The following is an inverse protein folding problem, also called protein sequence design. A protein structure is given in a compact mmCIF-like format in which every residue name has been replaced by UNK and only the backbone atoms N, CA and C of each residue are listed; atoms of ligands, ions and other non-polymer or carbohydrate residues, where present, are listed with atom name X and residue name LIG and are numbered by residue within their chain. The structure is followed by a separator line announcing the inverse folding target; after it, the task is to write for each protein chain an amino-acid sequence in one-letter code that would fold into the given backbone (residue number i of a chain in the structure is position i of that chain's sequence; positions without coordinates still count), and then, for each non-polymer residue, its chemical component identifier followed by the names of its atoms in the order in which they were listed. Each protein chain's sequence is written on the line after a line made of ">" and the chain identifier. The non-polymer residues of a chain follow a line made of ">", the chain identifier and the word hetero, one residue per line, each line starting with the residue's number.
data_IF_801280746523
#
_entry.id   IF_801280746523
#
_cell.length_a   1.000
_cell.length_b   1.000
_cell.length_c   1.000
_cell.angle_alpha   90.00
_cell.angle_beta   90.00
_cell.angle_gamma   90.00
#
_symmetry.space_group_name_H-M   'P 1'
#
loop_
_entity.id
_entity.type
_entity.pdbx_description
1 polymer ?
#
# COMPACT_ATOMS: atom_id res chain seq x y z
N UNK A 1 -10.26 -25.95 -16.95
CA UNK A 1 -10.22 -24.47 -17.70
C UNK A 1 -9.74 -23.91 -16.63
N UNK A 2 -8.30 -23.70 -16.37
CA UNK A 2 -7.56 -22.63 -15.35
C UNK A 2 -6.32 -21.66 -15.98
N UNK A 3 -6.21 -21.09 -16.25
CA UNK A 3 -5.80 -20.03 -17.45
C UNK A 3 -6.11 -18.93 -16.72
N UNK A 4 -5.42 -17.79 -17.38
CA UNK A 4 -5.60 -16.62 -17.77
C UNK A 4 -6.68 -16.22 -18.94
N UNK A 5 -7.48 -15.74 -18.54
CA UNK A 5 -8.53 -15.01 -19.97
C UNK A 5 -8.24 -13.53 -20.17
N UNK A 6 -7.91 -13.21 -21.38
CA UNK A 6 -7.74 -11.55 -21.87
C UNK A 6 -9.01 -11.41 -22.51
N UNK A 7 -9.36 -10.30 -22.18
CA UNK A 7 -10.57 -9.46 -22.64
C UNK A 7 -9.67 -7.97 -23.59
N UNK A 8 -9.78 -8.40 -25.12
CA UNK A 8 -9.35 -7.57 -26.24
C UNK A 8 -10.26 -6.67 -26.34
N UNK A 9 -9.71 -5.15 -26.40
CA UNK A 9 -10.37 -3.79 -27.45
C UNK A 9 -9.62 -3.63 -28.72
N UNK A 10 -10.09 -3.86 -29.98
CA UNK A 10 -9.31 -3.37 -30.95
C UNK A 10 -7.63 -3.49 -31.31
N UNK A 11 -7.75 -5.10 -30.72
CA UNK A 11 -7.25 -6.27 -31.30
C UNK A 11 -5.57 -6.19 -30.08
N UNK A 12 -6.25 -5.68 -29.04
CA UNK A 12 -5.19 -5.12 -27.68
C UNK A 12 -5.73 -5.39 -26.55
N UNK A 13 -4.90 -6.45 -25.65
CA UNK A 13 -5.02 -7.02 -24.67
C UNK A 13 -5.61 -5.74 -23.15
N UNK A 14 -6.88 -5.71 -22.99
CA UNK A 14 -7.20 -4.72 -22.11
C UNK A 14 -7.33 -4.50 -20.70
N UNK A 15 -8.06 -5.58 -20.65
CA UNK A 15 -8.38 -6.65 -19.55
C UNK A 15 -7.84 -8.02 -19.43
N UNK A 16 -7.89 -8.63 -18.11
CA UNK A 16 -7.79 -10.04 -17.87
C UNK A 16 -8.51 -10.77 -16.82
N UNK A 17 -9.43 -11.33 -16.69
CA UNK A 17 -9.61 -12.82 -16.08
C UNK A 17 -8.67 -13.61 -15.62
N UNK A 18 -8.25 -13.90 -14.06
CA UNK A 18 -7.79 -14.76 -13.90
C UNK A 18 -8.38 -15.48 -12.77
N UNK A 19 -7.72 -16.34 -12.42
CA UNK A 19 -8.17 -17.42 -11.06
C UNK A 19 -7.94 -16.36 -9.77
N UNK A 20 -8.35 -16.70 -9.00
CA UNK A 20 -8.60 -15.72 -7.56
C UNK A 20 -7.41 -16.38 -6.65
N UNK A 21 -7.06 -17.51 -6.60
CA UNK A 21 -5.83 -17.61 -6.08
C UNK A 21 -4.29 -17.13 -6.24
N UNK A 22 -4.61 -17.06 -7.71
CA UNK A 22 -3.75 -16.42 -8.10
C UNK A 22 -3.59 -14.66 -8.70
N UNK A 23 -4.91 -14.11 -8.24
CA UNK A 23 -5.06 -12.67 -7.96
C UNK A 23 -4.23 -12.61 -6.57
N UNK A 24 -4.76 -13.20 -5.65
CA UNK A 24 -4.89 -12.97 -4.19
C UNK A 24 -2.80 -13.16 -4.12
N UNK A 25 -2.03 -13.86 -4.87
CA UNK A 25 -0.96 -13.77 -4.62
C UNK A 25 -0.53 -12.58 -5.25
N UNK A 26 -0.47 -12.36 -6.43
CA UNK A 26 -0.57 -10.96 -7.32
C UNK A 26 -0.61 -9.87 -6.48
N UNK A 27 -2.13 -9.86 -5.71
CA UNK A 27 -2.25 -8.39 -5.10
C UNK A 27 -0.87 -8.37 -3.88
N UNK A 28 -0.93 -9.60 -2.98
CA UNK A 28 0.18 -9.14 -1.73
C UNK A 28 1.62 -9.21 -2.12
N UNK A 29 2.54 -9.39 -3.26
CA UNK A 29 3.24 -9.28 -4.18
C UNK A 29 3.41 -7.50 -5.02
N UNK A 30 2.07 -7.40 -5.00
CA UNK A 30 1.77 -5.71 -5.56
C UNK A 30 1.68 -4.86 -4.39
N UNK A 31 1.17 -5.18 -3.27
CA UNK A 31 1.14 -4.00 -2.29
C UNK A 31 2.17 -4.14 -1.45
N UNK A 32 3.66 -5.29 -1.12
CA UNK A 32 4.95 -5.09 -0.85
C UNK A 32 5.46 -3.95 -2.27
N UNK A 33 5.41 -4.37 -3.25
CA UNK A 33 6.25 -3.62 -3.97
C UNK A 33 5.63 -1.71 -3.97
N UNK A 34 4.32 -1.45 -4.29
CA UNK A 34 3.75 -0.14 -3.68
C UNK A 34 4.43 0.30 -2.49
N UNK A 35 4.54 -0.83 -1.31
CA UNK A 35 5.11 -0.04 0.20
C UNK A 35 6.80 -0.05 -0.11
N UNK A 36 7.54 -0.36 -0.35
CA UNK A 36 8.93 -0.19 -0.75
C UNK A 36 8.70 1.10 -1.67
N UNK A 37 7.82 1.23 -3.22
CA UNK A 37 8.44 2.66 -3.93
C UNK A 37 7.85 3.58 -2.59
N UNK A 38 6.75 3.40 -1.50
CA UNK A 38 5.85 4.55 -0.79
C UNK A 38 7.22 5.12 -0.07
N UNK A 39 8.08 3.87 0.31
CA UNK A 39 9.27 4.07 1.01
C UNK A 39 10.15 4.76 0.41
N UNK A 40 10.88 4.45 -0.29
CA UNK A 40 11.54 5.17 -0.65
C UNK A 40 11.19 6.49 -0.93
N UNK A 41 10.16 7.10 -1.69
CA UNK A 41 9.58 8.36 -2.03
C UNK A 41 9.74 9.26 -0.75
N UNK A 42 8.96 8.55 0.32
CA UNK A 42 8.83 9.25 1.71
C UNK A 42 10.61 9.42 2.35
N UNK A 43 11.82 8.80 2.20
CA UNK A 43 12.84 8.41 2.58
C UNK A 43 13.32 9.88 1.66
N UNK A 44 12.85 10.12 0.62
CA UNK A 44 13.70 11.11 -0.28
C UNK A 44 13.08 12.43 -0.10
N UNK A 45 12.22 12.54 0.43
CA UNK A 45 11.39 14.14 1.01
C UNK A 45 11.44 13.73 2.81
N UNK A 46 12.26 13.09 3.09
CA UNK A 46 12.80 13.14 4.78
C UNK A 46 12.95 15.00 5.10
N UNK A 47 12.19 15.52 5.71
CA UNK A 47 12.70 16.96 6.43
C UNK A 47 13.18 16.86 7.84
N UNK A 48 13.81 15.33 7.85
CA UNK A 48 13.98 15.07 9.09
C UNK A 48 13.61 15.71 10.16
N UNK A 49 12.22 16.03 10.60
CA UNK A 49 11.53 16.12 11.38
C UNK A 49 11.08 14.77 12.47
N UNK A 50 11.48 14.90 13.72
CA UNK A 50 10.68 13.97 14.47
C UNK A 50 10.05 14.06 15.66
N UNK A 51 8.99 13.37 16.26
CA UNK A 51 7.95 13.25 17.36
C UNK A 51 8.58 12.33 18.32
N UNK A 52 9.27 12.84 19.91
CA UNK A 52 9.58 12.03 20.34
C UNK A 52 8.57 11.06 20.89
N UNK A 53 9.03 9.64 21.05
CA UNK A 53 8.11 8.44 20.80
C UNK A 53 7.37 9.03 21.96
N UNK A 54 7.58 9.36 23.21
CA UNK A 54 6.31 9.28 24.30
C UNK A 54 5.72 10.15 24.34
N UNK A 55 5.40 11.36 23.35
CA UNK A 55 5.05 12.57 22.81
C UNK A 55 3.90 11.77 21.79
N UNK A 56 4.61 10.99 20.92
CA UNK A 56 3.69 10.21 19.82
C UNK A 56 2.55 9.24 20.30
N UNK A 57 2.95 8.41 21.59
CA UNK A 57 2.13 7.51 22.21
C UNK A 57 1.20 8.13 23.30
N UNK A 58 1.43 9.18 23.86
CA UNK A 58 0.57 9.93 24.89
C UNK A 58 -0.96 10.38 23.65
N UNK A 59 -0.43 10.85 23.00
CA UNK A 59 -1.39 11.12 21.55
C UNK A 59 -2.36 10.12 21.39
N UNK A 60 -1.68 9.16 20.47
CA UNK A 60 -2.25 7.81 20.09
C UNK A 60 -3.09 6.90 21.12
N UNK A 61 -2.81 7.21 22.76
CA UNK A 61 -3.52 7.04 23.98
C UNK A 61 -4.73 8.07 24.22
N UNK A 62 -4.74 8.83 23.18
CA UNK A 62 -5.81 9.82 23.33
C UNK A 62 -5.77 10.58 24.81
N UNK A 63 -4.66 10.71 24.90
CA UNK A 63 -4.10 11.84 26.67
C UNK A 63 -4.03 13.24 25.72
N UNK A 64 -4.94 13.91 26.04
CA UNK A 64 -5.34 15.17 25.50
C UNK A 64 -4.17 15.66 26.80
N UNK A 65 -3.31 17.06 26.41
CA UNK A 65 -2.59 17.91 27.23
C UNK A 65 -4.05 18.84 27.74
N UNK A 66 -4.56 19.06 27.23
CA UNK A 66 -5.84 20.04 27.69
C UNK A 66 -7.01 19.24 28.96
N UNK A 67 -7.09 19.14 30.05
CA UNK A 67 -7.91 19.06 31.09
C UNK A 67 -9.05 19.47 30.36
N UNK A 68 -10.41 19.08 29.76
CA UNK A 68 -11.49 19.60 29.86
C UNK A 68 -12.51 19.60 31.12
#
# INVERSE_FOLDING_TARGET
>A
MTGIQFIERDGKREFAVIPIELNERLAAALEGADDAALFDSVQATDDGFRIPAAVAHAILDGRHLLKV
#
